data_IF_872069706808
#
_entry.id   IF_872069706808
#
_cell.length_a   1.000
_cell.length_b   1.000
_cell.length_c   1.000
_cell.angle_alpha   90.00
_cell.angle_beta   90.00
_cell.angle_gamma   90.00
#
_symmetry.space_group_name_H-M   'P 1'
#
loop_
_entity.id
_entity.type
_entity.pdbx_description
1 polymer ?
#
# COMPACT_ATOMS: atom_id res chain seq x y z
N UNK A 1 0.56 28.34 14.82
CA UNK A 1 1.45 27.15 15.12
C UNK A 1 0.63 25.84 15.61
N UNK A 2 -0.03 25.33 14.34
CA UNK A 2 -1.21 24.27 14.92
C UNK A 2 0.35 22.86 15.35
N UNK A 3 -0.30 22.59 16.80
CA UNK A 3 0.16 21.38 17.37
C UNK A 3 -0.18 20.30 17.21
N UNK A 4 -0.11 19.43 16.25
CA UNK A 4 -1.09 18.25 16.42
C UNK A 4 -0.89 17.63 17.35
N UNK A 5 -2.24 17.49 18.57
CA UNK A 5 -2.07 16.38 19.20
C UNK A 5 -1.90 15.26 18.85
N UNK A 6 -1.64 14.48 19.73
CA UNK A 6 -2.01 12.80 19.30
C UNK A 6 -3.05 12.56 18.95
N UNK A 7 -4.37 13.03 19.49
CA UNK A 7 -5.79 12.78 19.29
C UNK A 7 -6.11 13.52 17.72
N UNK A 8 -5.62 14.81 17.42
CA UNK A 8 -5.61 15.65 16.25
C UNK A 8 -5.31 14.08 15.20
N UNK A 9 -3.55 13.40 15.36
CA UNK A 9 -3.24 12.90 14.35
C UNK A 9 -4.16 11.53 14.00
N UNK A 10 -4.37 11.19 14.81
CA UNK A 10 -5.94 9.68 15.33
C UNK A 10 -6.94 10.14 14.31
N UNK A 11 -7.25 11.14 14.38
CA UNK A 11 -8.42 11.68 13.92
C UNK A 11 -8.35 11.72 12.63
N UNK A 12 -7.14 12.15 12.04
CA UNK A 12 -7.20 12.73 10.70
C UNK A 12 -6.78 11.39 10.07
N UNK A 13 -5.89 10.60 10.56
CA UNK A 13 -6.13 8.91 10.07
C UNK A 13 -6.88 8.09 10.26
N UNK A 14 -7.98 7.91 11.04
CA UNK A 14 -9.05 7.92 10.69
C UNK A 14 -9.90 8.47 9.77
N UNK A 15 -9.85 9.59 9.30
CA UNK A 15 -10.84 10.06 8.23
C UNK A 15 -10.56 9.99 6.90
N UNK A 16 -8.84 9.51 6.82
CA UNK A 16 -8.67 8.60 5.97
C UNK A 16 -8.71 7.34 5.46
N UNK A 17 -8.65 6.63 6.38
CA UNK A 17 -9.19 4.93 6.67
C UNK A 17 -10.56 4.79 5.91
N UNK A 18 -11.39 5.71 6.68
CA UNK A 18 -12.95 5.58 6.01
C UNK A 18 -13.41 6.02 4.96
N UNK A 19 -12.32 6.91 4.16
CA UNK A 19 -12.90 7.54 3.24
C UNK A 19 -11.71 7.04 1.57
N UNK A 20 -10.64 6.17 1.89
CA UNK A 20 -9.87 6.10 0.99
C UNK A 20 -9.45 4.37 1.49
N UNK A 21 -8.94 3.91 0.04
CA UNK A 21 -8.53 2.44 0.20
C UNK A 21 -7.18 2.28 0.35
N UNK A 22 -6.23 1.69 1.90
CA UNK A 22 -5.72 1.70 2.21
C UNK A 22 -4.71 0.42 2.78
N UNK A 23 -3.20 -0.14 2.33
CA UNK A 23 -2.56 -0.92 2.68
C UNK A 23 -1.83 -0.77 2.83
N UNK A 24 -0.85 -1.28 3.77
CA UNK A 24 0.51 -0.80 4.61
C UNK A 24 1.21 -2.67 4.46
N UNK A 25 2.62 -2.09 3.97
CA UNK A 25 3.72 -3.16 3.19
C UNK A 25 4.56 -2.67 4.15
N UNK A 26 5.27 -4.27 4.66
CA UNK A 26 7.07 -4.07 5.22
C UNK A 26 7.71 -3.50 3.85
N UNK A 27 9.43 -2.93 4.30
CA UNK A 27 10.09 -2.60 3.21
C UNK A 27 10.15 -3.74 1.91
N UNK A 28 10.27 -5.08 2.51
CA UNK A 28 9.90 -6.51 1.31
C UNK A 28 9.01 -6.61 0.75
N UNK A 29 8.16 -5.73 1.24
CA UNK A 29 6.37 -5.78 0.24
C UNK A 29 5.99 -7.01 0.90
N UNK A 30 5.66 -7.17 2.31
CA UNK A 30 4.74 -8.44 2.57
C UNK A 30 3.67 -7.17 3.34
N UNK A 31 2.82 -7.79 3.16
CA UNK A 31 1.51 -7.06 3.37
C UNK A 31 1.41 -7.13 5.00
N UNK A 32 1.43 -6.01 5.65
CA UNK A 32 1.16 -6.02 7.79
C UNK A 32 -0.27 -5.78 7.78
N UNK A 33 -1.39 -5.14 6.57
CA UNK A 33 -2.54 -5.21 6.78
C UNK A 33 -3.34 -4.21 5.79
N UNK A 34 -4.46 -4.41 5.81
CA UNK A 34 -5.73 -3.42 4.82
C UNK A 34 -6.97 -3.08 5.33
N UNK A 35 -7.29 -2.00 4.82
CA UNK A 35 -8.55 -1.24 5.56
C UNK A 35 -10.08 -1.76 4.80
N UNK A 36 -10.58 -2.08 5.00
CA UNK A 36 -12.30 -2.36 4.28
C UNK A 36 -12.42 -2.32 3.07
N UNK A 37 -11.93 -0.74 2.98
CA UNK A 37 -11.86 -0.35 1.34
C UNK A 37 -11.08 -0.92 0.70
N UNK A 38 -10.40 -0.95 0.56
CA UNK A 38 -9.12 -2.11 0.06
C UNK A 38 -9.57 -3.38 -0.12
N UNK A 39 -10.28 -4.16 1.02
CA UNK A 39 -9.94 -5.22 0.66
C UNK A 39 -11.44 -5.73 -0.23
N UNK A 40 -12.43 -4.53 -0.05
CA UNK A 40 -13.73 -4.76 -0.78
C UNK A 40 -13.25 -4.13 -2.44
N UNK A 41 -12.72 -3.47 -2.72
CA UNK A 41 -11.83 -3.39 -4.06
C UNK A 41 -11.15 -4.60 -4.82
N UNK A 42 -10.14 -4.95 -4.14
CA UNK A 42 -9.63 -6.23 -4.54
C UNK A 42 -10.15 -7.67 -4.43
N UNK A 43 -11.49 -7.85 -3.23
CA UNK A 43 -12.01 -8.91 -3.37
C UNK A 43 -11.43 -9.70 -2.67
N UNK A 44 -10.73 -9.54 -1.85
CA UNK A 44 -10.03 -10.65 -0.86
C UNK A 44 -10.48 -10.25 0.65
N UNK A 45 -10.17 -11.56 1.55
CA UNK A 45 -10.33 -10.77 2.95
C UNK A 45 -8.64 -10.57 3.56
N UNK A 46 -9.24 -10.05 4.60
CA UNK A 46 -7.97 -9.78 5.36
C UNK A 46 -6.78 -10.69 5.95
N UNK A 47 -6.92 -12.18 6.23
CA UNK A 47 -6.68 -13.32 6.28
C UNK A 47 -5.96 -14.00 5.30
N UNK A 48 -6.27 -13.39 3.86
CA UNK A 48 -5.77 -14.19 2.88
C UNK A 48 -4.92 -13.60 2.04
N UNK A 49 -4.29 -12.25 2.85
CA UNK A 49 -3.91 -11.03 2.02
C UNK A 49 -2.40 -11.12 3.22
N UNK A 50 -2.68 -10.58 4.54
CA UNK A 50 -1.98 -10.55 5.41
C UNK A 50 -0.56 -11.24 5.79
N UNK A 51 0.93 -11.33 5.40
CA UNK A 51 1.85 -11.92 5.55
C UNK A 51 1.90 -12.49 3.60
N UNK A 52 1.42 -12.42 3.15
CA UNK A 52 1.46 -12.22 1.34
C UNK A 52 2.32 -11.00 1.36
N UNK A 53 2.72 -11.32 -0.39
CA UNK A 53 3.89 -10.63 -1.22
C UNK A 53 3.09 -9.20 -2.21
N UNK A 54 2.89 -8.46 -1.61
CA UNK A 54 2.38 -7.25 -2.94
C UNK A 54 2.09 -7.80 -4.63
N UNK A 55 3.53 -8.68 -4.44
CA UNK A 55 3.34 -9.36 -5.63
C UNK A 55 1.82 -10.19 -6.07
N UNK A 56 0.94 -10.30 -5.19
CA UNK A 56 -0.32 -10.98 -4.81
C UNK A 56 -1.27 -10.06 -6.08
N UNK A 57 -1.42 -8.64 -6.05
CA UNK A 57 -2.25 -7.83 -6.76
C UNK A 57 -1.35 -7.49 -8.35
N UNK A 58 -0.54 -7.86 -8.50
CA UNK A 58 0.73 -7.52 -9.83
C UNK A 58 0.22 -8.86 -11.23
N UNK A 59 0.66 -8.43 -12.37
CA UNK A 59 0.72 -9.21 -13.32
C UNK A 59 1.99 -9.98 -13.24
N UNK A 60 1.92 -11.43 -13.31
CA UNK A 60 2.73 -11.71 -13.31
C UNK A 60 3.97 -11.51 -14.53
N UNK A 61 4.04 -10.75 -15.54
CA UNK A 61 5.19 -10.25 -16.54
C UNK A 61 5.27 -9.05 -15.65
N UNK A 62 4.96 -8.19 -15.37
CA UNK A 62 5.10 -7.00 -14.47
C UNK A 62 6.07 -7.23 -13.01
N UNK A 63 5.54 -8.55 -12.36
CA UNK A 63 6.44 -8.95 -11.14
C UNK A 63 7.97 -8.85 -11.59
N UNK A 64 8.07 -10.03 -12.96
CA UNK A 64 9.25 -10.46 -13.20
C UNK A 64 10.15 -9.30 -13.96
N UNK A 65 9.66 -8.08 -14.03
CA UNK A 65 10.11 -6.98 -14.53
C UNK A 65 11.39 -6.18 -13.64
N UNK A 66 12.44 -5.96 -14.40
CA UNK A 66 13.14 -5.04 -13.63
C UNK A 66 12.56 -3.60 -13.09
N UNK A 67 11.39 -3.11 -13.47
CA UNK A 67 11.05 -2.05 -12.84
C UNK A 67 10.04 -2.15 -12.14
N UNK A 68 9.55 -3.17 -11.32
CA UNK A 68 8.91 -3.99 -10.40
C UNK A 68 10.00 -3.79 -9.32
N UNK A 69 11.61 -4.55 -9.62
CA UNK A 69 12.17 -4.36 -8.56
C UNK A 69 13.04 -2.49 -8.05
N UNK A 70 13.33 -2.13 -9.23
CA UNK A 70 13.34 -0.62 -8.93
C UNK A 70 12.20 0.01 -8.02
N UNK A 71 11.20 -0.57 -9.14
CA UNK A 71 9.92 0.36 -7.46
C UNK A 71 10.25 0.12 -6.25
N UNK A 72 10.07 -1.06 -6.02
CA UNK A 72 10.78 -1.63 -4.70
C UNK A 72 12.39 -0.95 -3.63
N UNK A 73 12.98 -1.05 -4.82
CA UNK A 73 14.43 -0.26 -4.39
C UNK A 73 14.12 1.64 -4.36
N UNK A 74 13.62 1.89 -5.02
CA UNK A 74 13.14 3.31 -4.80
C UNK A 74 11.94 3.63 -3.63
N UNK A 75 11.36 3.05 -3.37
CA UNK A 75 10.22 2.98 -1.76
C UNK A 75 11.47 2.62 -0.97
N UNK A 76 12.03 1.69 -0.71
CA UNK A 76 13.01 1.71 0.75
C UNK A 76 14.15 2.63 0.39
N UNK A 77 14.31 3.46 -0.69
CA UNK A 77 15.25 4.87 -0.29
C UNK A 77 14.66 6.02 -0.30
N UNK A 78 12.92 5.67 0.29
CA UNK A 78 12.24 7.13 1.01
C UNK A 78 11.37 7.76 -0.39
N UNK A 79 11.92 7.15 -1.70
CA UNK A 79 10.89 7.89 -2.62
C UNK A 79 9.14 7.27 -2.83
N UNK A 80 8.97 8.73 -2.72
CA UNK A 80 7.23 8.74 -2.82
C UNK A 80 7.36 8.16 -4.72
N UNK A 81 5.69 7.35 -4.81
CA UNK A 81 5.62 6.93 -6.24
C UNK A 81 4.41 7.64 -6.04
N UNK A 82 3.49 7.67 -6.96
CA UNK A 82 2.29 8.18 -7.17
C UNK A 82 1.93 7.58 -8.75
N UNK A 83 0.97 7.48 -8.72
CA UNK A 83 -0.29 7.09 -10.28
C UNK A 83 -1.17 6.28 -10.06
N UNK A 84 -1.78 5.69 -11.50
CA UNK A 84 -2.47 4.97 -11.99
C UNK A 84 -1.34 3.24 -11.92
N UNK A 85 -2.17 2.36 -11.20
CA UNK A 85 -1.29 1.16 -11.06
C UNK A 85 -2.99 0.11 -11.99
N UNK A 86 -2.58 -0.70 -12.73
CA UNK A 86 -3.08 -1.72 -13.45
C UNK A 86 -2.83 -2.60 -11.72
N UNK A 87 -3.48 -3.51 -11.60
CA UNK A 87 -3.78 -4.49 -10.60
C UNK A 87 -4.81 -5.99 -10.88
N UNK A 88 -3.97 -6.91 -10.58
CA UNK A 88 -4.62 -7.85 -10.11
C UNK A 88 -5.70 -8.68 -8.70
N UNK A 89 -6.99 -8.32 -8.84
CA UNK A 89 -7.90 -8.59 -8.02
C UNK A 89 -8.59 -10.40 -7.87
N UNK A 90 -8.73 -10.75 -6.86
CA UNK A 90 -9.14 -11.72 -6.78
C UNK A 90 -10.11 -12.89 -7.51
N UNK A 91 -10.03 -13.94 -8.28
CA UNK A 91 -10.48 -14.31 -9.63
C UNK A 91 -9.71 -14.01 -10.67
N UNK A 92 -8.86 -13.04 -10.80
CA UNK A 92 -7.81 -12.64 -12.14
C UNK A 92 -8.38 -11.41 -12.28
N UNK A 93 -9.25 -10.52 -12.00
CA UNK A 93 -10.35 -9.54 -12.07
C UNK A 93 -9.00 -8.26 -12.49
N UNK A 94 -9.05 -7.49 -13.85
CA UNK A 94 -8.05 -6.74 -13.58
C UNK A 94 -9.06 -5.25 -13.16
N UNK A 95 -8.27 -4.64 -12.41
CA UNK A 95 -8.64 -3.09 -11.50
C UNK A 95 -7.34 -2.22 -11.98
N UNK A 96 -7.98 -0.86 -12.18
CA UNK A 96 -7.30 -0.08 -12.04
C UNK A 96 -6.80 1.10 -10.78
N UNK A 97 -6.21 1.42 -10.14
CA UNK A 97 -6.01 2.03 -9.03
C UNK A 97 -4.84 3.50 -9.24
N UNK A 98 -5.57 4.25 -8.71
CA UNK A 98 -5.11 5.51 -8.61
C UNK A 98 -4.45 5.93 -7.13
N UNK A 99 -3.26 5.93 -7.02
CA UNK A 99 -2.26 5.94 -5.67
C UNK A 99 -1.31 6.55 -5.00
N UNK A 100 -0.80 6.56 -4.09
CA UNK A 100 0.25 6.84 -3.55
C UNK A 100 0.94 5.83 -2.73
N UNK A 101 1.98 5.52 -2.97
CA UNK A 101 2.98 4.34 -2.24
C UNK A 101 3.86 5.83 -1.42
N UNK A 102 3.74 5.91 0.08
CA UNK A 102 4.08 6.88 0.78
C UNK A 102 5.32 5.93 1.57
N UNK A 103 6.18 5.79 1.75
CA UNK A 103 7.39 5.19 2.71
C UNK A 103 7.26 5.93 3.88
N UNK A 104 6.91 5.04 5.27
CA UNK A 104 6.76 5.80 6.05
C UNK A 104 8.33 5.71 6.87
N UNK A 105 9.53 6.96 6.70
CA UNK A 105 10.51 6.89 7.71
C UNK A 105 10.18 7.27 8.70
N UNK A 106 10.77 6.57 9.73
CA UNK A 106 10.85 6.20 11.10
C UNK A 106 12.55 7.75 11.11
N UNK A 107 11.92 8.92 12.08
CA UNK A 107 13.14 9.50 11.88
C UNK A 107 14.14 9.37 13.66
N UNK A 108 13.80 7.79 14.41
CA UNK A 108 14.15 7.71 15.46
C UNK A 108 15.35 6.62 15.51
N UNK A 109 15.75 6.22 14.34
CA UNK A 109 17.10 5.30 14.50
C UNK A 109 18.42 5.89 14.30
N UNK A 110 18.87 6.06 15.48
CA UNK A 110 20.23 6.57 15.56
C UNK A 110 20.07 7.22 16.97
#
# INVERSE_FOLDING_TARGET
>A
MFKLSSSDARAKLAAIERSQAVIEFSPDGVILGANPNFLAVVGYQLDEVVGRRHALFVDPAEQASPAYREFWENLRAGSLHAGEFRRVAKGGREIWLQASYNPIVDRRAW
#
